data_IF_814124062163
#
_entry.id   IF_814124062163
#
_cell.length_a   1.000
_cell.length_b   1.000
_cell.length_c   1.000
_cell.angle_alpha   90.00
_cell.angle_beta   90.00
_cell.angle_gamma   90.00
#
_symmetry.space_group_name_H-M   'P 1'
#
loop_
_entity.id
_entity.type
_entity.pdbx_description
1 polymer ?
#
# COMPACT_ATOMS: atom_id res chain seq x y z
N UNK A 1 -12.68 -9.45 6.94
CA UNK A 1 -13.82 -10.53 5.96
C UNK A 1 -12.94 -11.05 5.04
N UNK A 2 -13.52 -12.00 4.14
CA UNK A 2 -12.87 -12.48 3.41
C UNK A 2 -13.29 -11.92 1.81
N UNK A 3 -12.64 -12.67 0.44
CA UNK A 3 -12.68 -12.34 -0.56
C UNK A 3 -13.20 -13.36 -1.70
N UNK A 4 -14.46 -12.96 -2.24
CA UNK A 4 -15.74 -13.08 -2.84
C UNK A 4 -15.45 -14.68 -3.49
N UNK A 5 -14.51 -14.59 -3.99
CA UNK A 5 -13.53 -15.81 -5.29
C UNK A 5 -14.32 -15.96 -6.64
N UNK A 6 -14.83 -14.97 -6.90
CA UNK A 6 -15.10 -14.44 -8.54
C UNK A 6 -14.00 -15.14 -9.52
N UNK A 7 -12.74 -14.63 -8.79
CA UNK A 7 -11.99 -14.85 -9.74
C UNK A 7 -10.67 -15.73 -9.68
N UNK A 8 -11.00 -17.10 -9.07
CA UNK A 8 -10.68 -17.96 -8.41
C UNK A 8 -9.80 -17.65 -7.25
N UNK A 9 -9.61 -18.66 -6.84
CA UNK A 9 -8.87 -18.75 -4.97
C UNK A 9 -6.98 -17.75 -5.14
N UNK A 10 -7.43 -16.65 -3.94
CA UNK A 10 -6.19 -15.51 -3.55
C UNK A 10 -4.98 -16.13 -4.09
N UNK A 11 -4.26 -15.61 -4.63
CA UNK A 11 -2.95 -15.89 -5.63
C UNK A 11 -2.47 -17.13 -5.86
N UNK A 12 -4.05 -17.11 -6.92
CA UNK A 12 -3.77 -18.47 -7.53
C UNK A 12 -3.45 -17.97 -9.15
N UNK A 13 -2.84 -19.12 -9.92
CA UNK A 13 -2.92 -18.67 -11.41
C UNK A 13 -4.05 -17.95 -11.92
N UNK A 14 -5.34 -18.23 -11.76
CA UNK A 14 -6.21 -18.42 -12.14
C UNK A 14 -6.78 -16.51 -11.60
N UNK A 15 -6.53 -16.09 -10.50
CA UNK A 15 -6.34 -14.78 -9.72
C UNK A 15 -5.52 -14.24 -10.62
N UNK A 16 -4.27 -14.27 -10.48
CA UNK A 16 -3.01 -13.95 -11.07
C UNK A 16 -3.88 -13.42 -13.20
N UNK A 17 -4.02 -14.58 -13.66
CA UNK A 17 -4.53 -13.87 -14.96
C UNK A 17 -5.71 -13.38 -14.97
N UNK A 18 -6.58 -13.13 -13.99
CA UNK A 18 -7.67 -11.98 -13.80
C UNK A 18 -7.38 -10.73 -13.87
N UNK A 19 -6.36 -10.57 -12.94
CA UNK A 19 -5.74 -9.39 -12.87
C UNK A 19 -5.10 -8.84 -14.18
N UNK A 20 -4.36 -9.86 -14.99
CA UNK A 20 -3.51 -9.44 -16.24
C UNK A 20 -4.52 -9.22 -17.16
N UNK A 21 -5.76 -10.01 -17.50
CA UNK A 21 -7.01 -9.92 -17.91
C UNK A 21 -7.47 -8.48 -18.15
N UNK A 22 -7.54 -7.93 -16.58
CA UNK A 22 -8.17 -6.66 -16.58
C UNK A 22 -9.82 -6.69 -15.45
N UNK A 23 -9.95 -8.34 -15.60
CA UNK A 23 -11.81 -8.47 -14.74
C UNK A 23 -11.12 -8.20 -13.08
N UNK A 24 -9.96 -8.35 -12.25
CA UNK A 24 -9.62 -7.57 -11.70
C UNK A 24 -9.24 -6.29 -11.77
N UNK A 25 -9.77 -5.43 -10.96
CA UNK A 25 -9.28 -3.63 -11.45
C UNK A 25 -7.59 -3.69 -10.56
N UNK A 26 -6.83 -2.98 -11.46
CA UNK A 26 -5.59 -2.09 -10.36
C UNK A 26 -5.52 -1.08 -10.49
N UNK A 27 -5.12 -0.53 -9.13
CA UNK A 27 -5.20 0.93 -9.10
C UNK A 27 -3.69 1.71 -8.36
N UNK A 28 -3.06 2.27 -9.22
CA UNK A 28 -1.50 3.14 -8.68
C UNK A 28 -2.25 4.44 -7.98
N UNK A 29 -1.51 4.02 -7.03
CA UNK A 29 -1.43 5.66 -6.01
C UNK A 29 -0.26 5.64 -5.75
N UNK A 30 0.25 7.51 -5.64
CA UNK A 30 1.63 7.84 -5.75
C UNK A 30 1.31 9.33 -4.80
N UNK A 31 2.34 9.43 -3.90
CA UNK A 31 2.06 9.97 -3.06
C UNK A 31 3.47 10.30 -1.92
N UNK A 32 3.57 11.19 -0.77
CA UNK A 32 4.96 11.53 -0.38
C UNK A 32 4.41 10.73 0.98
N UNK A 33 5.36 10.34 1.59
CA UNK A 33 5.73 9.87 3.03
C UNK A 33 5.27 11.28 4.27
N UNK A 34 4.41 11.16 4.50
CA UNK A 34 3.75 12.14 6.27
C UNK A 34 4.82 11.91 6.81
N UNK A 35 4.20 10.66 7.71
CA UNK A 35 4.89 9.93 8.92
C UNK A 35 5.01 8.30 8.78
N UNK A 36 6.03 7.56 9.60
CA UNK A 36 6.06 6.02 9.74
C UNK A 36 5.76 5.98 11.18
N UNK A 37 5.54 4.79 11.16
CA UNK A 37 5.14 4.61 12.84
C UNK A 37 5.53 2.82 12.83
N UNK A 38 4.97 2.61 13.85
CA UNK A 38 5.01 1.17 14.27
C UNK A 38 3.04 0.73 14.39
N UNK A 39 2.46 -0.22 13.69
CA UNK A 39 1.18 -0.71 13.93
C UNK A 39 0.89 -2.45 14.57
N UNK A 40 0.73 -2.43 15.41
CA UNK A 40 0.36 -3.53 16.51
C UNK A 40 -0.06 -3.66 17.57
N UNK A 41 0.06 -5.04 18.61
CA UNK A 41 -0.34 -4.55 19.93
C UNK A 41 1.10 -5.06 20.76
N UNK A 42 2.34 -5.34 20.07
CA UNK A 42 3.33 -5.53 20.70
C UNK A 42 4.04 -4.20 21.52
N UNK A 43 4.06 -4.07 22.65
CA UNK A 43 4.32 -2.81 23.07
C UNK A 43 6.11 -3.17 23.72
N UNK A 44 6.89 -3.96 23.10
CA UNK A 44 8.47 -3.98 22.93
C UNK A 44 8.99 -3.47 21.89
N UNK A 45 8.74 -2.73 20.71
CA UNK A 45 9.26 -3.06 19.72
C UNK A 45 10.40 -1.40 19.63
N UNK A 46 10.23 -0.78 20.34
CA UNK A 46 11.25 0.77 20.17
C UNK A 46 10.84 1.59 19.09
N UNK A 47 12.12 1.60 18.15
CA UNK A 47 12.32 2.77 17.54
C UNK A 47 12.12 1.59 16.15
N UNK A 48 11.40 0.92 16.14
CA UNK A 48 10.74 -0.53 14.88
C UNK A 48 9.95 0.46 14.02
N UNK A 49 9.77 0.82 12.50
CA UNK A 49 8.69 1.30 12.09
C UNK A 49 8.34 0.17 11.18
N UNK A 50 7.13 -0.31 10.71
CA UNK A 50 6.78 -1.09 10.07
C UNK A 50 5.28 -0.47 8.76
N UNK A 51 5.10 0.85 9.75
CA UNK A 51 3.92 1.36 8.51
C UNK A 51 4.25 3.00 8.32
N UNK A 52 3.41 3.36 7.19
CA UNK A 52 3.51 4.75 7.02
C UNK A 52 2.07 5.44 6.94
N UNK A 53 1.68 6.73 6.84
CA UNK A 53 0.86 7.40 6.12
C UNK A 53 1.27 8.23 4.95
N UNK A 54 0.84 7.98 4.31
CA UNK A 54 0.99 8.18 2.50
C UNK A 54 -0.06 9.66 2.15
N UNK A 55 0.70 10.59 2.03
CA UNK A 55 -0.29 11.66 1.58
C UNK A 55 -0.15 11.90 0.14
N UNK A 56 -1.30 11.70 -0.87
CA UNK A 56 -1.79 12.20 -1.99
C UNK A 56 -1.82 13.19 -3.13
N UNK A 57 -1.45 13.24 -3.84
CA UNK A 57 -1.94 14.63 -4.46
C UNK A 57 -3.29 15.14 -4.43
N UNK A 58 -4.30 14.97 -4.38
CA UNK A 58 -5.66 14.80 -3.73
C UNK A 58 -6.13 15.71 -2.21
N UNK A 59 -4.80 15.80 -1.23
CA UNK A 59 -5.15 16.08 -0.05
C UNK A 59 -5.25 14.75 0.75
N UNK A 60 -5.87 13.89 0.40
CA UNK A 60 -6.26 12.18 1.21
C UNK A 60 -5.22 11.75 1.57
N UNK A 61 -5.27 11.32 2.49
CA UNK A 61 -3.97 10.19 3.20
C UNK A 61 -4.39 8.44 2.89
N UNK A 62 -3.27 7.59 3.08
CA UNK A 62 -3.47 6.14 3.14
C UNK A 62 -2.68 5.93 3.88
N UNK A 63 -2.94 5.19 4.99
CA UNK A 63 -2.02 4.00 6.20
C UNK A 63 -1.56 2.98 5.54
N UNK A 64 -0.49 2.70 4.98
CA UNK A 64 -0.35 1.34 4.79
C UNK A 64 1.12 0.56 5.82
N UNK A 65 1.47 -0.61 5.30
CA UNK A 65 2.27 -1.35 5.76
C UNK A 65 3.42 -1.23 5.06
N UNK A 66 4.72 -1.23 5.43
CA UNK A 66 5.99 -1.91 4.82
C UNK A 66 6.35 -2.96 4.50
N UNK A 67 6.10 -3.25 2.82
CA UNK A 67 6.64 -4.32 2.45
C UNK A 67 7.86 -4.57 1.41
N UNK A 68 8.42 -5.31 1.94
CA UNK A 68 9.93 -5.09 1.33
C UNK A 68 10.70 -6.47 1.16
N UNK A 69 11.43 -7.23 0.25
CA UNK A 69 12.22 -7.88 -0.06
C UNK A 69 13.36 -8.55 0.75
N UNK A 70 14.14 -7.40 1.48
CA UNK A 70 14.54 -6.97 2.34
C UNK A 70 14.71 -6.01 3.51
N UNK A 71 14.89 -6.77 4.67
CA UNK A 71 14.89 -5.51 5.97
C UNK A 71 15.97 -4.61 5.78
N UNK A 72 16.50 -4.32 5.17
CA UNK A 72 17.66 -3.20 4.86
C UNK A 72 17.02 -2.19 4.00
N UNK A 73 15.91 -2.35 3.64
CA UNK A 73 15.02 -1.34 2.73
C UNK A 73 14.11 -0.85 3.01
N UNK A 74 13.81 -1.12 5.03
CA UNK A 74 13.32 0.07 5.39
C UNK A 74 13.25 0.84 5.88
N UNK A 75 14.78 1.06 6.18
CA UNK A 75 15.04 2.66 5.59
C UNK A 75 15.04 3.55 4.72
N UNK A 76 14.43 2.70 3.57
CA UNK A 76 14.03 4.01 2.75
C UNK A 76 12.39 4.98 2.72
N UNK A 77 11.70 4.37 3.96
CA UNK A 77 10.50 4.34 4.25
C UNK A 77 10.62 5.60 5.37
N UNK A 78 10.90 6.85 5.07
CA UNK A 78 11.41 8.11 5.44
C UNK A 78 10.56 9.17 4.73
N UNK A 79 10.05 9.91 6.17
CA UNK A 79 9.52 11.15 5.66
C UNK A 79 9.64 12.02 4.86
N UNK A 80 8.93 12.80 3.36
CA UNK A 80 9.34 13.03 2.71
C UNK A 80 9.85 12.37 1.64
N UNK A 81 10.01 10.47 1.37
CA UNK A 81 10.19 10.26 0.66
C UNK A 81 8.89 9.62 -0.20
N UNK A 82 9.14 9.54 -1.81
CA UNK A 82 7.86 9.52 -2.39
C UNK A 82 7.79 7.89 -2.59
N UNK A 83 6.64 7.48 -2.32
CA UNK A 83 5.95 5.92 -2.79
C UNK A 83 4.66 5.84 -3.60
N UNK A 84 5.12 5.03 -4.51
CA UNK A 84 4.19 4.01 -5.48
C UNK A 84 3.58 2.98 -5.04
N UNK A 85 2.16 2.93 -4.96
CA UNK A 85 1.68 1.49 -4.48
C UNK A 85 0.61 1.23 -5.54
N UNK A 86 1.11 -0.09 -5.87
CA UNK A 86 -0.35 -1.02 -7.05
C UNK A 86 -0.53 -1.85 -6.41
N UNK A 87 -2.06 -1.63 -6.25
CA UNK A 87 -3.24 -2.15 -5.68
C UNK A 87 -3.84 -2.82 -6.89
N UNK A 88 -4.76 -4.70 -7.07
CA UNK A 88 -5.42 -5.16 -6.99
C UNK A 88 -6.79 -5.10 -6.10
N UNK A 89 -8.15 -4.29 -6.42
CA UNK A 89 -8.82 -4.35 -6.03
C UNK A 89 -10.16 -5.44 -6.16
N UNK A 90 -10.17 -6.48 -5.48
CA UNK A 90 -11.08 -8.11 -5.32
C UNK A 90 -12.04 -7.66 -4.48
N UNK A 91 -13.22 -8.08 -4.59
CA UNK A 91 -14.70 -8.22 -4.50
C UNK A 91 -14.27 -8.50 -2.75
N UNK A 92 -14.94 -7.69 -1.80
CA UNK A 92 -15.24 -9.07 -0.22
C UNK A 92 -16.16 -9.45 -0.56
N UNK A 93 -16.80 -10.98 0.37
CA UNK A 93 -17.88 -11.56 0.17
C UNK A 93 -18.83 -10.91 0.82
N UNK A 94 -18.79 -9.88 2.04
CA UNK A 94 -19.91 -8.67 2.05
C UNK A 94 -19.66 -7.96 1.38
N UNK A 95 -21.44 -7.58 0.72
CA UNK A 95 -21.41 -6.42 -0.03
C UNK A 95 -23.02 -6.28 0.39
N UNK A 96 -23.94 -4.98 -0.20
CA UNK A 96 -22.76 -3.95 -1.08
C UNK A 96 -21.82 -3.49 0.34
N UNK A 97 -20.99 -2.33 -0.23
CA UNK A 97 -20.57 -1.31 0.34
C UNK A 97 -21.63 -0.25 1.34
N UNK A 98 -21.57 0.45 2.32
CA UNK A 98 -22.39 1.06 2.77
C UNK A 98 -22.80 2.09 2.09
N UNK A 99 -22.64 3.14 1.14
CA UNK A 99 -22.95 3.63 0.29
C UNK A 99 -23.64 3.06 -0.85
N UNK A 100 -23.63 1.71 -1.17
CA UNK A 100 -24.60 1.03 -2.23
C UNK A 100 -23.47 0.26 -3.26
N UNK A 101 -21.76 1.18 -3.55
CA UNK A 101 -21.15 0.63 -4.20
C UNK A 101 -20.38 -0.75 -3.68
N UNK A 102 -19.61 -1.19 -4.53
CA UNK A 102 -18.44 -2.54 -4.48
C UNK A 102 -18.32 -2.32 -2.91
N UNK A 103 -17.99 -2.98 -2.28
CA UNK A 103 -17.01 -3.38 -1.49
C UNK A 103 -15.54 -4.04 -2.00
N UNK A 104 -14.62 -3.61 -1.83
CA UNK A 104 -13.52 -4.34 -2.27
C UNK A 104 -12.51 -4.36 -1.40
N UNK A 105 -11.55 -5.31 -1.24
CA UNK A 105 -10.23 -5.31 -0.34
C UNK A 105 -9.16 -4.91 -1.32
N UNK A 106 -8.29 -4.38 -1.05
CA UNK A 106 -6.85 -3.33 -1.38
C UNK A 106 -5.82 -4.36 -1.00
N UNK A 107 -5.79 -4.95 -2.08
CA UNK A 107 -4.27 -6.12 -1.73
C UNK A 107 -2.90 -5.29 -2.73
N UNK A 108 -1.93 -5.38 -2.10
CA UNK A 108 -0.76 -4.42 -2.27
C UNK A 108 -0.17 -5.83 -3.61
N UNK A 109 0.20 -5.39 -4.63
CA UNK A 109 0.61 -6.09 -5.73
C UNK A 109 2.10 -5.88 -5.29
N UNK A 110 1.96 -4.22 -5.75
CA UNK A 110 3.94 -3.88 -5.23
C UNK A 110 4.16 -2.84 -4.54
N UNK A 111 5.25 -2.41 -4.79
CA UNK A 111 5.78 -0.93 -3.92
C UNK A 111 7.04 -0.34 -4.12
N UNK A 112 7.28 0.63 -4.69
CA UNK A 112 8.28 1.16 -4.77
C UNK A 112 8.72 2.89 -3.83
N UNK A 113 9.62 2.47 -3.23
CA UNK A 113 10.44 3.99 -2.56
C UNK A 113 11.31 4.58 -3.35
N UNK A 114 11.07 6.05 -3.70
CA UNK A 114 12.28 6.60 -4.19
C UNK A 114 12.36 8.04 -2.88
N UNK A 115 13.94 8.08 -2.44
CA UNK A 115 14.12 8.82 -1.07
C UNK A 115 13.87 10.53 -1.80
N UNK A 116 13.73 11.04 -0.68
CA UNK A 116 13.73 12.72 -1.22
C UNK A 116 15.34 12.73 -2.00
N UNK A 117 15.10 13.91 -2.90
CA UNK A 117 16.56 14.38 -3.08
C UNK A 117 16.99 15.02 -2.36
N UNK A 118 18.67 14.76 -1.91
CA UNK A 118 19.39 15.55 -0.88
C UNK A 118 19.04 17.15 -1.07
N UNK A 119 18.94 17.75 0.34
CA UNK A 119 18.93 19.03 0.18
C UNK A 119 20.42 19.63 -0.60
N UNK A 120 20.24 20.38 -1.54
CA UNK A 120 21.45 21.09 -1.92
C UNK A 120 21.71 21.82 -0.69
N UNK A 121 22.69 21.76 -0.28
CA UNK A 121 23.50 22.41 1.18
C UNK A 121 23.69 23.89 0.16
N UNK A 122 22.91 24.71 0.90
CA UNK A 122 23.13 26.16 0.73
C UNK A 122 24.89 26.56 1.48
N UNK A 123 25.71 26.53 0.59
CA UNK A 123 26.68 26.77 0.99
C UNK A 123 26.83 28.83 0.63
N UNK A 124 27.10 29.07 1.51
CA UNK A 124 27.04 30.36 1.72
C UNK A 124 26.68 30.66 3.40
#
# INVERSE_FOLDING_TARGET
MGLKGSYGLFASDEWWESIKAGRIQTQTVTGRIERTYFAGQDSRRGDQVNSFTLRLDDGSAVDESIYTHSKHDIKLFVPGAMVTMVYALDELKAQPAADGSVNVARIVLEGYSVLPPHPLSAQS
#
